data_IF_784055090162
#
_entry.id   IF_784055090162
#
_cell.length_a   1.000
_cell.length_b   1.000
_cell.length_c   1.000
_cell.angle_alpha   90.00
_cell.angle_beta   90.00
_cell.angle_gamma   90.00
#
_symmetry.space_group_name_H-M   'P 1'
#
loop_
_entity.id
_entity.type
_entity.pdbx_description
1 polymer ?
#
# COMPACT_ATOMS: atom_id res chain seq x y z
N UNK A 1 -40.30 6.29 -29.94
CA UNK A 1 -38.88 6.56 -30.71
C UNK A 1 -38.05 6.25 -29.05
N UNK A 2 -38.36 6.94 -28.41
CA UNK A 2 -37.56 6.97 -27.25
C UNK A 2 -37.07 5.89 -26.12
N UNK A 3 -38.06 4.96 -26.13
CA UNK A 3 -37.86 3.64 -25.43
C UNK A 3 -37.03 2.52 -25.78
N UNK A 4 -36.20 2.49 -26.75
CA UNK A 4 -34.91 1.96 -27.23
C UNK A 4 -33.53 2.27 -26.90
N UNK A 5 -33.35 3.94 -26.48
CA UNK A 5 -32.60 4.33 -25.99
C UNK A 5 -31.81 4.45 -24.67
N UNK A 6 -32.50 4.38 -23.80
CA UNK A 6 -32.38 3.90 -22.36
C UNK A 6 -31.57 2.32 -22.14
N UNK A 7 -31.45 1.15 -22.20
CA UNK A 7 -30.76 0.35 -22.19
C UNK A 7 -28.81 0.40 -22.81
N UNK A 8 -29.09 1.11 -24.20
CA UNK A 8 -27.62 1.47 -24.87
C UNK A 8 -26.87 2.63 -24.01
N UNK A 9 -27.43 3.35 -22.98
CA UNK A 9 -26.86 3.99 -21.94
C UNK A 9 -26.46 3.62 -20.61
N UNK A 10 -26.97 2.27 -20.40
CA UNK A 10 -26.37 1.77 -19.57
C UNK A 10 -25.48 0.92 -19.50
N UNK A 11 -24.72 0.26 -20.72
CA UNK A 11 -23.76 -0.06 -20.70
C UNK A 11 -22.42 0.82 -20.75
N UNK A 12 -22.65 1.75 -20.96
CA UNK A 12 -20.95 2.76 -20.53
C UNK A 12 -20.66 3.15 -19.17
N UNK A 13 -21.30 2.39 -18.15
CA UNK A 13 -21.26 2.28 -16.77
C UNK A 13 -20.13 1.21 -16.27
N UNK A 14 -19.70 0.87 -17.48
CA UNK A 14 -17.65 0.01 -17.30
C UNK A 14 -16.83 0.90 -16.65
N UNK A 15 -17.02 0.97 -15.68
CA UNK A 15 -15.98 2.01 -14.66
C UNK A 15 -14.79 1.57 -15.36
N UNK A 16 -13.54 1.89 -15.68
CA UNK A 16 -12.62 1.65 -16.02
C UNK A 16 -11.88 2.45 -14.84
N UNK A 17 -12.17 0.84 -13.87
CA UNK A 17 -11.10 0.98 -12.46
C UNK A 17 -10.03 1.36 -12.90
N UNK A 18 -9.46 2.48 -12.41
CA UNK A 18 -7.87 2.23 -12.74
C UNK A 18 -7.26 1.28 -11.28
N UNK A 19 -6.53 0.44 -11.85
CA UNK A 19 -5.64 -0.77 -11.02
C UNK A 19 -4.56 0.11 -10.26
N UNK A 20 -4.13 0.62 -9.20
CA UNK A 20 -3.47 0.76 -8.61
C UNK A 20 -2.37 -0.09 -7.80
N UNK A 21 -1.00 0.09 -7.33
CA UNK A 21 -0.10 -1.16 -6.82
C UNK A 21 0.78 0.37 -6.29
N UNK A 22 0.49 0.29 -4.77
CA UNK A 22 1.38 1.03 -3.92
C UNK A 22 2.66 0.18 -3.68
N UNK A 23 3.66 0.89 -3.83
CA UNK A 23 5.33 0.17 -3.07
C UNK A 23 5.74 0.91 -2.25
N UNK A 24 5.37 0.56 -1.04
CA UNK A 24 6.28 1.17 0.17
C UNK A 24 7.48 0.63 0.80
N UNK A 25 8.46 1.52 0.18
CA UNK A 25 10.00 1.10 0.90
C UNK A 25 9.93 1.17 2.07
N UNK A 26 10.34 0.10 2.90
CA UNK A 26 10.46 0.34 4.69
C UNK A 26 11.74 0.01 4.70
N UNK A 27 12.59 -0.68 4.29
CA UNK A 27 14.51 -0.50 4.33
C UNK A 27 15.05 -0.95 3.04
N UNK A 28 16.03 0.01 3.31
CA UNK A 28 16.79 -0.66 1.83
C UNK A 28 18.35 -0.30 2.87
N UNK A 29 18.90 -1.36 2.13
CA UNK A 29 20.78 -1.51 2.99
C UNK A 29 21.30 -2.26 1.97
N UNK A 30 22.71 -3.09 2.00
CA UNK A 30 23.64 -3.39 0.95
C UNK A 30 22.91 -5.21 0.65
N UNK A 31 22.30 -5.51 1.59
CA UNK A 31 21.92 -6.92 1.49
C UNK A 31 20.31 -6.82 0.89
N UNK A 32 19.81 -5.54 0.30
CA UNK A 32 18.16 -5.82 -0.08
C UNK A 32 17.71 -4.63 0.31
N UNK A 33 16.34 -4.98 -0.16
CA UNK A 33 15.28 -4.19 0.04
C UNK A 33 13.69 -4.81 0.55
N UNK A 34 13.64 -4.01 1.79
CA UNK A 34 12.33 -4.63 2.30
C UNK A 34 10.93 -3.42 2.30
N UNK A 35 10.09 -4.40 1.76
CA UNK A 35 9.27 -3.36 1.00
C UNK A 35 7.59 -3.89 1.36
N UNK A 36 6.72 -2.91 1.77
CA UNK A 36 5.41 -3.43 1.25
C UNK A 36 4.57 -3.22 -0.13
N UNK A 37 4.11 -4.11 -0.07
CA UNK A 37 2.64 -3.79 -1.44
C UNK A 37 1.41 -4.03 -1.23
N UNK A 38 0.69 -3.07 -1.32
CA UNK A 38 -0.39 -2.53 -1.42
C UNK A 38 -1.20 -2.49 -2.82
N UNK A 39 -2.25 -3.51 -2.94
CA UNK A 39 -3.32 -3.57 -4.01
C UNK A 39 -4.18 -3.01 -3.85
N UNK A 40 -4.37 -2.61 -2.76
CA UNK A 40 -6.46 -2.04 -2.59
C UNK A 40 -6.76 -2.72 -1.23
N UNK A 41 -6.63 -4.44 -1.94
CA UNK A 41 -7.51 -5.47 -1.22
C UNK A 41 -6.26 -6.42 0.20
N UNK A 42 -5.03 -5.91 0.22
CA UNK A 42 -4.24 -7.04 1.09
C UNK A 42 -2.87 -5.76 0.60
N UNK A 43 -2.32 -6.46 1.59
CA UNK A 43 -1.37 -5.52 2.07
C UNK A 43 -0.22 -6.96 2.10
N UNK A 44 0.93 -6.90 1.67
CA UNK A 44 1.92 -7.88 1.59
C UNK A 44 3.28 -7.66 1.93
N UNK A 45 4.35 -8.34 2.94
CA UNK A 45 5.42 -7.46 2.99
C UNK A 45 6.29 -8.83 1.87
N UNK A 46 7.67 -8.13 1.33
CA UNK A 46 8.29 -8.68 0.67
C UNK A 46 9.60 -8.19 0.90
N UNK A 47 10.52 -8.96 0.97
CA UNK A 47 12.27 -8.42 0.32
C UNK A 47 12.66 -9.04 -0.88
N UNK A 48 13.33 -7.95 -1.59
CA UNK A 48 14.32 -8.31 -2.33
C UNK A 48 16.05 -8.51 -1.92
N UNK A 49 17.01 -9.65 -2.33
CA UNK A 49 18.18 -9.34 -1.81
C UNK A 49 18.94 -8.40 -2.77
N UNK A 50 18.10 -7.46 -3.93
CA UNK A 50 18.70 -6.77 -4.83
C UNK A 50 18.73 -5.48 -4.00
N UNK A 51 19.50 -4.88 -3.99
CA UNK A 51 19.55 -3.26 -3.18
C UNK A 51 19.34 -2.02 -3.96
N UNK A 52 19.25 -1.82 -5.41
CA UNK A 52 18.82 -1.48 -6.12
C UNK A 52 16.94 -1.29 -6.18
N UNK A 53 16.96 0.46 -6.28
CA UNK A 53 15.26 0.28 -6.42
C UNK A 53 14.93 0.82 -7.99
N UNK A 54 16.17 1.03 -8.96
CA UNK A 54 15.89 1.15 -10.33
C UNK A 54 15.80 -0.70 -10.76
N UNK A 55 15.81 -1.88 -10.46
CA UNK A 55 15.55 -2.67 -10.63
C UNK A 55 14.30 -3.57 -9.96
N UNK A 56 14.11 -2.66 -8.77
CA UNK A 56 12.75 -3.08 -8.52
C UNK A 56 11.97 -2.69 -9.05
N UNK A 57 11.92 -1.23 -9.97
CA UNK A 57 11.16 -0.69 -10.56
C UNK A 57 10.93 -1.42 -11.75
N UNK A 58 12.11 -1.78 -12.33
CA UNK A 58 11.85 -2.68 -13.91
C UNK A 58 11.26 -4.26 -13.61
N UNK A 59 11.60 -4.51 -12.67
CA UNK A 59 10.82 -5.68 -12.09
C UNK A 59 9.27 -5.94 -12.13
N UNK A 60 8.76 -4.29 -11.65
CA UNK A 60 7.27 -4.28 -12.07
C UNK A 60 6.55 -3.63 -13.11
N UNK A 61 7.68 -3.14 -13.90
CA UNK A 61 7.23 -2.82 -14.99
C UNK A 61 7.36 -3.96 -16.26
N UNK A 62 8.31 -4.54 -16.09
CA UNK A 62 7.67 -6.52 -16.98
C UNK A 62 6.68 -6.64 -16.58
N UNK A 63 5.98 -6.71 -15.41
CA UNK A 63 4.55 -7.40 -14.73
C UNK A 63 3.52 -6.19 -15.10
N UNK A 64 3.84 -5.53 -16.12
CA UNK A 64 2.62 -4.49 -16.70
C UNK A 64 2.25 -3.50 -15.38
N UNK A 65 3.01 -3.25 -14.80
CA UNK A 65 3.01 -1.71 -14.19
C UNK A 65 3.86 -0.88 -14.27
N UNK A 66 3.29 0.28 -14.36
CA UNK A 66 4.24 1.92 -15.09
C UNK A 66 3.91 2.55 -13.61
N UNK A 67 5.08 2.93 -13.63
CA UNK A 67 5.66 4.05 -12.09
C UNK A 67 5.00 4.91 -12.95
N UNK A 68 3.92 5.68 -11.96
CA UNK A 68 3.38 7.13 -11.86
C UNK A 68 3.72 7.91 -11.35
N UNK A 69 4.31 7.67 -10.16
CA UNK A 69 4.82 8.23 -9.25
C UNK A 69 5.94 8.48 -7.97
N UNK A 70 6.52 9.36 -7.44
CA UNK A 70 7.16 8.73 -5.94
C UNK A 70 6.54 9.94 -5.29
N UNK A 71 6.43 9.34 -4.17
CA UNK A 71 5.80 10.24 -3.12
C UNK A 71 6.59 9.83 -1.46
N UNK A 72 6.66 10.73 -0.36
CA UNK A 72 7.51 10.62 0.44
C UNK A 72 6.37 10.27 1.86
N UNK A 73 6.32 9.35 2.66
CA UNK A 73 5.57 9.72 3.72
C UNK A 73 6.43 9.58 5.18
N UNK A 74 5.66 10.48 6.18
CA UNK A 74 6.03 10.07 7.41
C UNK A 74 4.86 9.28 8.08
N UNK A 75 5.20 7.68 8.45
CA UNK A 75 4.65 7.04 8.85
C UNK A 75 5.12 6.91 10.19
N UNK A 76 4.18 7.47 11.28
CA UNK A 76 4.19 7.34 12.76
C UNK A 76 3.27 5.87 13.29
N UNK A 77 4.67 4.94 13.88
CA UNK A 77 4.38 3.76 14.43
C UNK A 77 4.18 3.88 15.89
N UNK A 78 3.11 3.99 16.29
CA UNK A 78 2.98 3.63 18.26
C UNK A 78 2.65 2.15 18.81
N UNK A 79 3.52 1.69 18.97
CA UNK A 79 4.23 0.72 19.48
C UNK A 79 4.22 0.93 21.24
N UNK A 80 3.48 -0.16 21.73
CA UNK A 80 3.73 -0.29 23.41
C UNK A 80 2.64 -1.52 23.99
N UNK A 81 2.94 -1.70 25.10
CA UNK A 81 2.08 -2.71 25.63
C UNK A 81 0.45 -2.41 26.05
N UNK A 82 -0.45 -3.12 25.62
CA UNK A 82 -1.76 -2.29 26.09
C UNK A 82 -1.87 -3.12 27.51
N UNK A 83 -2.29 -2.60 28.37
CA UNK A 83 -2.71 -3.12 29.90
C UNK A 83 -3.65 -4.63 29.61
N UNK A 84 -3.70 -5.48 29.65
CA UNK A 84 -4.44 -7.10 29.59
C UNK A 84 -5.35 -6.22 31.07
N UNK A 85 -6.56 -6.15 30.65
CA UNK A 85 -7.95 -6.36 31.57
C UNK A 85 -8.06 -7.88 32.45
N UNK A 86 -7.18 -7.60 33.41
CA UNK A 86 -7.93 -8.84 34.67
C UNK A 86 -9.18 -8.56 35.15
N UNK A 87 -10.12 -9.52 35.22
CA UNK A 87 -11.42 -8.75 35.73
C UNK A 87 -11.49 -8.62 37.21
N UNK A 88 -10.86 -7.70 37.64
CA UNK A 88 -11.25 -7.57 39.08
C UNK A 88 -11.76 -6.19 39.19
N UNK A 89 -12.92 -5.96 39.69
CA UNK A 89 -13.17 -4.55 40.15
C UNK A 89 -12.14 -3.10 40.72
N UNK A 90 -11.17 -3.07 40.74
CA UNK A 90 -10.47 -1.73 41.37
C UNK A 90 -9.77 -1.55 40.01
N UNK A 91 -10.15 0.28 40.00
CA UNK A 91 -9.35 0.97 38.96
C UNK A 91 -8.11 1.11 39.14
N UNK A 92 -7.26 -0.06 38.09
CA UNK A 92 -5.91 0.08 37.70
C UNK A 92 -5.75 0.80 36.66
N UNK A 93 -5.58 2.87 37.12
CA UNK A 93 -4.88 3.44 36.52
C UNK A 93 -3.07 2.75 36.06
N UNK A 94 -3.13 2.13 35.22
CA UNK A 94 -1.86 1.54 34.88
C UNK A 94 -1.09 2.76 33.60
N UNK A 95 -0.29 3.06 33.96
CA UNK A 95 0.53 3.63 32.61
C UNK A 95 0.78 3.16 31.75
N UNK A 96 0.35 3.13 30.35
CA UNK A 96 0.75 2.63 28.83
C UNK A 96 2.21 3.15 28.32
N UNK A 97 3.44 2.65 28.56
CA UNK A 97 4.34 3.35 27.86
C UNK A 97 4.26 2.97 26.06
N UNK A 98 4.14 3.96 25.65
CA UNK A 98 3.68 4.38 24.09
C UNK A 98 4.87 4.78 23.29
N UNK A 99 5.84 4.11 22.68
CA UNK A 99 7.00 4.19 21.59
C UNK A 99 6.21 4.96 20.19
N UNK A 100 6.27 6.23 20.19
CA UNK A 100 6.31 6.56 18.92
C UNK A 100 7.73 6.72 17.96
N UNK A 101 7.93 5.84 16.66
CA UNK A 101 8.52 5.52 16.02
C UNK A 101 8.38 6.64 14.47
N UNK A 102 8.66 7.60 14.35
CA UNK A 102 8.59 8.33 13.21
C UNK A 102 9.63 7.37 11.77
N UNK A 103 9.34 7.09 11.01
CA UNK A 103 9.75 6.20 10.01
C UNK A 103 9.41 7.10 8.53
N UNK A 104 10.31 7.67 8.33
CA UNK A 104 10.08 8.27 6.62
C UNK A 104 9.92 7.06 5.85
N UNK A 105 8.63 6.78 4.55
CA UNK A 105 8.81 5.93 3.82
C UNK A 105 8.69 6.23 2.15
N UNK A 106 9.65 5.55 1.84
CA UNK A 106 9.06 6.10 0.56
C UNK A 106 7.96 5.34 -0.50
N UNK A 107 7.25 5.73 -0.83
CA UNK A 107 5.93 5.12 -1.85
C UNK A 107 6.08 5.05 -3.37
N UNK A 108 6.30 4.14 -4.35
CA UNK A 108 6.01 4.11 -5.43
C UNK A 108 4.87 3.81 -6.23
N UNK A 109 4.15 5.00 -6.54
CA UNK A 109 2.90 4.59 -6.74
C UNK A 109 2.82 4.02 -8.32
N UNK A 110 2.22 2.62 -8.69
CA UNK A 110 2.27 2.17 -9.98
C UNK A 110 1.15 2.01 -10.45
N UNK A 111 0.77 2.37 -11.58
CA UNK A 111 -0.66 2.28 -12.74
C UNK A 111 -0.40 0.69 -13.05
N UNK A 112 -1.31 -0.10 -13.22
CA UNK A 112 -1.41 -1.20 -14.31
C UNK A 112 -1.97 -1.06 -15.54
N UNK A 113 -1.29 -1.05 -16.88
CA UNK A 113 -1.57 -0.72 -18.14
C UNK A 113 -2.79 -1.56 -18.25
N UNK A 114 -4.04 -0.49 -18.34
CA UNK A 114 -4.85 -1.55 -19.56
C UNK A 114 -4.54 -1.63 -20.67
N UNK A 115 -4.18 -2.19 -21.25
CA UNK A 115 -4.06 -2.86 -22.57
C UNK A 115 -5.45 -2.59 -23.40
N UNK A 116 -5.37 -1.43 -23.85
CA UNK A 116 -6.39 -0.97 -24.92
C UNK A 116 -6.51 -2.05 -25.64
N UNK A 117 -7.18 -3.24 -26.00
CA UNK A 117 -7.56 -4.37 -26.99
C UNK A 117 -8.38 -3.47 -28.21
#
# INVERSE_FOLDING_TARGET
>A
MLRKIIPLLLIFNYSFSQEWLILSIISRNSKGIKYEIDNGEKISKKTTKDPSLVKLIEDFKQKGYDLSNITQVNQIDLNGVFPLFNNNANFNFQTTNLNLNNNLRTNLWFRKESKEE
#
